data_IF_902664366683
#
_entry.id   IF_902664366683
#
_cell.length_a   1.000
_cell.length_b   1.000
_cell.length_c   1.000
_cell.angle_alpha   90.00
_cell.angle_beta   90.00
_cell.angle_gamma   90.00
#
_symmetry.space_group_name_H-M   'P 1'
#
loop_
_entity.id
_entity.type
_entity.pdbx_description
1 polymer ?
#
# COMPACT_ATOMS: atom_id res chain seq x y z
N UNK A 1 -8.99 -2.95 -7.21
CA UNK A 1 -8.70 -3.30 -5.87
C UNK A 1 -8.31 -4.07 -5.15
N UNK A 2 -7.78 -3.46 -3.91
CA UNK A 2 -6.52 -3.43 -3.15
C UNK A 2 -6.76 -3.45 -1.89
N UNK A 3 -6.95 -4.33 -1.03
CA UNK A 3 -6.87 -3.94 0.92
C UNK A 3 -5.87 -4.17 1.39
N UNK A 4 -4.92 -3.45 2.06
CA UNK A 4 -3.51 -3.42 2.67
C UNK A 4 -3.92 -3.38 4.04
N UNK A 5 -3.34 -4.47 5.23
CA UNK A 5 -3.66 -4.13 6.74
C UNK A 5 -2.63 -4.34 6.97
N UNK A 6 -2.28 -3.33 8.35
CA UNK A 6 -0.58 -3.87 8.77
C UNK A 6 -1.21 -5.08 9.76
N UNK A 7 0.17 -5.70 10.39
CA UNK A 7 0.67 -7.09 10.96
C UNK A 7 1.44 -6.14 11.94
N UNK A 8 1.50 -6.28 13.14
CA UNK A 8 2.54 -6.56 13.81
C UNK A 8 2.57 -8.12 14.54
N UNK A 9 3.85 -8.65 14.32
CA UNK A 9 4.57 -9.89 14.96
C UNK A 9 4.89 -9.76 16.49
N UNK A 10 4.20 -10.06 16.94
CA UNK A 10 4.77 -10.18 18.38
C UNK A 10 5.70 -10.89 18.63
N UNK A 11 6.71 -9.69 19.19
CA UNK A 11 7.76 -10.28 19.33
C UNK A 11 9.05 -9.13 18.41
N UNK A 12 8.66 -8.69 17.60
CA UNK A 12 9.45 -7.80 16.26
C UNK A 12 8.84 -6.01 16.18
N UNK A 13 9.61 -5.23 17.52
CA UNK A 13 8.48 -4.33 17.81
C UNK A 13 9.35 -3.37 16.88
N UNK A 14 10.11 -3.79 15.97
CA UNK A 14 10.51 -2.42 14.95
C UNK A 14 10.00 -2.79 13.54
N UNK A 15 9.42 -3.67 13.06
CA UNK A 15 9.01 -4.44 11.51
C UNK A 15 7.60 -4.69 11.53
N UNK A 16 6.93 -3.63 10.85
CA UNK A 16 5.47 -3.46 10.81
C UNK A 16 5.55 -4.81 9.36
N UNK A 17 4.85 -6.01 9.26
CA UNK A 17 4.93 -6.57 8.40
C UNK A 17 3.47 -5.67 7.75
N UNK A 18 2.77 -6.17 6.16
CA UNK A 18 1.78 -5.92 5.60
C UNK A 18 0.71 -7.21 5.17
N UNK A 19 -0.05 -7.44 5.38
CA UNK A 19 -0.69 -7.83 4.68
C UNK A 19 -1.59 -7.64 3.53
N UNK A 20 -1.21 -8.12 2.26
CA UNK A 20 -1.50 -7.24 1.01
C UNK A 20 -3.24 -8.65 -0.03
N UNK A 21 -4.71 -8.16 0.11
CA UNK A 21 -5.30 -8.63 -0.22
C UNK A 21 -5.94 -8.07 -1.69
N UNK A 22 -5.59 -8.74 -2.93
CA UNK A 22 -6.47 -8.21 -4.48
C UNK A 22 -7.91 -8.69 -3.96
N UNK A 23 -9.00 -7.55 -4.25
CA UNK A 23 -9.83 -7.67 -4.43
C UNK A 23 -10.72 -8.16 -5.10
N UNK A 24 -10.56 -7.19 -5.90
CA UNK A 24 -10.92 -7.19 -7.42
C UNK A 24 -10.12 -6.94 -8.59
N UNK A 25 -10.10 -7.62 -9.83
CA UNK A 25 -9.22 -7.15 -11.00
C UNK A 25 -8.39 -8.59 -11.19
N UNK A 26 -6.63 -7.87 -11.73
CA UNK A 26 -6.09 -9.36 -12.34
C UNK A 26 -5.50 -9.72 -10.62
N UNK A 27 -5.29 -11.06 -10.50
CA UNK A 27 -5.45 -11.85 -9.39
C UNK A 27 -3.67 -11.38 -8.72
N UNK A 28 -2.54 -11.06 -9.60
CA UNK A 28 -0.91 -11.99 -9.96
C UNK A 28 0.21 -10.75 -10.58
N UNK A 29 -0.46 -9.40 -9.86
CA UNK A 29 0.67 -7.97 -10.27
C UNK A 29 1.04 -7.79 -8.87
N UNK A 30 2.24 -8.70 -8.55
CA UNK A 30 3.33 -8.35 -7.78
C UNK A 30 3.50 -7.19 -7.21
N UNK A 31 3.11 -6.03 -8.68
CA UNK A 31 3.92 -4.46 -8.10
C UNK A 31 2.71 -4.32 -7.36
N UNK A 32 1.45 -4.21 -7.52
CA UNK A 32 0.18 -3.67 -6.84
C UNK A 32 0.23 -4.08 -5.60
N UNK A 33 1.04 -4.95 -5.06
CA UNK A 33 1.02 -5.15 -3.49
C UNK A 33 2.16 -4.52 -3.00
N UNK A 34 3.53 -4.59 -3.68
CA UNK A 34 4.69 -3.36 -3.13
C UNK A 34 4.06 -1.65 -2.96
N UNK A 35 3.38 -1.62 -4.09
CA UNK A 35 2.52 0.04 -4.16
C UNK A 35 1.90 0.29 -3.29
N UNK A 36 0.87 -1.06 -2.77
CA UNK A 36 -0.04 -0.80 -2.07
C UNK A 36 0.25 -0.93 -0.42
N UNK A 37 0.90 -1.26 -0.27
CA UNK A 37 1.88 -1.55 0.62
C UNK A 37 2.77 -0.42 1.46
N UNK A 38 3.72 0.60 -0.04
CA UNK A 38 4.49 1.62 0.46
C UNK A 38 3.52 2.57 0.34
N UNK A 39 2.57 2.79 0.41
CA UNK A 39 1.11 3.75 0.45
C UNK A 39 0.93 3.68 1.93
N UNK A 40 0.59 2.46 2.06
CA UNK A 40 0.14 2.01 3.67
C UNK A 40 1.19 2.60 4.24
N UNK A 41 2.37 2.77 4.35
CA UNK A 41 3.39 2.81 5.05
C UNK A 41 3.94 4.24 5.13
N UNK A 42 3.27 5.26 4.16
CA UNK A 42 3.16 6.46 3.99
C UNK A 42 2.01 7.23 4.94
N UNK A 43 1.13 6.50 4.83
CA UNK A 43 0.11 6.87 5.61
C UNK A 43 -0.44 6.49 7.24
N UNK A 44 0.43 5.11 7.55
CA UNK A 44 0.69 4.79 9.00
C UNK A 44 1.61 5.07 9.82
N UNK A 45 2.51 5.90 8.99
CA UNK A 45 3.67 6.64 9.87
C UNK A 45 3.76 7.24 11.11
N UNK A 46 2.46 7.99 11.15
CA UNK A 46 2.25 8.90 12.32
C UNK A 46 1.32 8.07 13.55
N UNK A 47 0.74 7.50 13.35
CA UNK A 47 -0.59 6.82 14.38
C UNK A 47 -0.01 5.49 14.51
N UNK A 48 0.29 5.20 15.85
CA UNK A 48 0.12 3.87 16.65
C UNK A 48 -1.42 3.53 16.21
N UNK A 49 -2.61 3.53 15.55
CA UNK A 49 -3.68 2.61 15.10
C UNK A 49 -3.33 2.19 13.67
N UNK A 50 -3.54 1.02 13.94
CA UNK A 50 -3.57 -0.01 12.93
C UNK A 50 -4.91 0.20 11.72
N UNK A 51 -4.10 1.29 11.12
CA UNK A 51 -4.97 1.61 9.84
C UNK A 51 -4.82 0.97 8.69
N UNK A 52 -6.25 0.49 7.89
CA UNK A 52 -6.23 -0.63 7.07
C UNK A 52 -6.30 0.05 5.40
N UNK A 53 -5.63 0.02 4.59
CA UNK A 53 -5.79 1.07 3.46
C UNK A 53 -6.69 0.15 2.50
N UNK A 54 -8.02 0.69 1.75
CA UNK A 54 -8.25 0.35 0.66
C UNK A 54 -7.81 0.91 -0.91
N UNK A 55 -7.64 0.11 -1.77
CA UNK A 55 -7.13 1.27 -2.57
C UNK A 55 -7.49 0.85 -3.82
N UNK A 56 -8.01 1.28 -4.88
CA UNK A 56 -8.66 1.52 -5.98
C UNK A 56 -7.80 2.27 -6.97
N UNK A 57 -7.25 1.28 -8.28
CA UNK A 57 -6.39 1.44 -9.27
C UNK A 57 -7.04 1.24 -10.56
N UNK A 58 -7.69 2.21 -11.38
CA UNK A 58 -7.93 2.42 -12.57
C UNK A 58 -6.90 2.95 -13.71
N UNK A 59 -6.31 2.69 -13.44
CA UNK A 59 -5.08 2.85 -14.73
C UNK A 59 -5.13 2.16 -15.70
N UNK A 60 -4.90 3.19 -17.08
CA UNK A 60 -4.69 2.48 -18.02
C UNK A 60 -2.87 2.23 -18.28
N UNK A 61 -2.23 3.02 -18.13
CA UNK A 61 -0.90 2.45 -18.03
C UNK A 61 -0.67 1.82 -16.89
N UNK A 62 0.27 0.80 -16.57
CA UNK A 62 0.46 -0.04 -14.90
C UNK A 62 1.75 -0.22 -15.13
N UNK A 63 2.96 0.96 -15.92
CA UNK A 63 4.07 1.06 -16.01
C UNK A 63 4.88 1.03 -14.67
N UNK A 64 5.93 0.75 -14.11
CA UNK A 64 6.87 0.89 -12.69
C UNK A 64 7.02 2.55 -12.79
N UNK A 65 7.00 2.90 -13.42
CA UNK A 65 7.33 4.35 -13.45
C UNK A 65 6.24 5.68 -13.01
N UNK A 66 4.78 5.16 -13.82
CA UNK A 66 3.85 5.47 -13.64
C UNK A 66 3.60 5.08 -12.18
N UNK A 67 3.24 3.89 -11.52
CA UNK A 67 3.34 3.92 -10.52
C UNK A 67 4.33 4.39 -9.28
N UNK A 68 5.54 4.64 -9.69
CA UNK A 68 6.17 5.66 -8.68
C UNK A 68 5.73 6.83 -9.07
N UNK A 69 5.46 7.44 -9.83
CA UNK A 69 4.99 8.84 -10.00
C UNK A 69 3.41 9.37 -9.09
N UNK A 70 2.61 7.86 -9.30
CA UNK A 70 1.65 7.90 -8.38
C UNK A 70 1.57 7.84 -6.88
N UNK A 71 2.47 7.13 -6.33
CA UNK A 71 3.06 6.64 -5.01
C UNK A 71 3.62 7.93 -4.71
N UNK A 72 4.40 8.95 -5.51
CA UNK A 72 5.33 10.12 -4.98
C UNK A 72 3.68 11.23 -4.81
N UNK A 73 3.02 11.23 -5.96
CA UNK A 73 1.75 12.25 -5.81
C UNK A 73 1.01 12.09 -4.18
N UNK A 74 0.43 11.04 -4.11
CA UNK A 74 0.41 10.52 -2.70
C UNK A 74 1.45 11.44 -1.56
N UNK A 75 2.14 10.70 -1.74
CA UNK A 75 3.21 11.40 -0.48
C UNK A 75 2.93 12.90 -0.16
N UNK A 76 3.49 13.34 -1.48
CA UNK A 76 3.21 14.83 -1.23
C UNK A 76 1.77 15.29 -1.06
N UNK A 77 0.54 14.68 -1.16
CA UNK A 77 -0.28 15.15 -0.53
C UNK A 77 -0.68 14.69 0.98
N UNK A 78 0.01 14.33 1.27
CA UNK A 78 -0.38 14.03 3.03
C UNK A 78 0.70 14.92 4.05
N UNK A 79 1.27 15.79 2.79
CA UNK A 79 2.35 16.89 3.78
C UNK A 79 1.49 18.12 3.94
#
# INVERSE_FOLDING_TARGET
QVEVTAQISPGESKLRSYNTKILLGKRDVPLYNVMAQNVLRLIGTEDEQERSLLMYLGLKDESPDMLKTITNVIAESLL
#
